data_IF_532682442577
#
_entry.id   IF_532682442577
#
_cell.length_a   1.000
_cell.length_b   1.000
_cell.length_c   1.000
_cell.angle_alpha   90.00
_cell.angle_beta   90.00
_cell.angle_gamma   90.00
#
_symmetry.space_group_name_H-M   'P 1'
#
loop_
_entity.id
_entity.type
_entity.pdbx_description
1 polymer ?
#
# COMPACT_ATOMS: atom_id res chain seq x y z
N UNK A 1 -33.86 -2.41 -2.51
CA UNK A 1 -33.40 -3.61 -3.43
C UNK A 1 -33.24 -3.16 -4.54
N UNK A 2 -32.72 -2.33 -5.08
CA UNK A 2 -32.06 -2.04 -6.62
C UNK A 2 -30.37 -1.89 -6.16
N UNK A 3 -30.19 -0.93 -4.98
CA UNK A 3 -29.34 -0.66 -4.42
C UNK A 3 -28.18 -2.03 -4.29
N UNK A 4 -28.84 -2.94 -3.53
CA UNK A 4 -28.22 -4.43 -3.00
C UNK A 4 -27.64 -5.33 -4.67
N UNK A 5 -28.03 -5.14 -5.74
CA UNK A 5 -28.10 -5.67 -6.52
C UNK A 5 -26.60 -4.82 -7.58
N UNK A 6 -26.72 -3.77 -6.96
CA UNK A 6 -25.71 -3.26 -7.41
C UNK A 6 -24.51 -3.74 -7.12
N UNK A 7 -24.34 -3.61 -5.35
CA UNK A 7 -23.41 -4.13 -4.60
C UNK A 7 -22.47 -5.39 -5.21
N UNK A 8 -23.51 -6.38 -5.08
CA UNK A 8 -22.98 -7.58 -5.19
C UNK A 8 -22.01 -7.58 -6.77
N UNK A 9 -22.72 -6.88 -7.63
CA UNK A 9 -21.89 -7.54 -9.10
C UNK A 9 -20.34 -6.03 -8.88
N UNK A 10 -20.64 -5.50 -7.90
CA UNK A 10 -19.29 -4.42 -7.78
C UNK A 10 -18.46 -5.68 -7.26
N UNK A 11 -18.62 -6.76 -6.21
CA UNK A 11 -17.74 -7.07 -5.66
C UNK A 11 -17.15 -8.02 -6.29
N UNK A 12 -18.48 -8.72 -7.13
CA UNK A 12 -18.17 -10.00 -7.78
C UNK A 12 -16.69 -9.61 -9.15
N UNK A 13 -16.85 -8.40 -9.54
CA UNK A 13 -16.30 -7.75 -11.11
C UNK A 13 -15.02 -7.25 -10.09
N UNK A 14 -14.68 -7.52 -8.96
CA UNK A 14 -13.29 -6.72 -8.32
C UNK A 14 -12.85 -8.24 -7.83
N UNK A 15 -13.28 -8.89 -7.34
CA UNK A 15 -12.89 -10.57 -6.96
C UNK A 15 -12.61 -11.28 -8.57
N UNK A 16 -12.77 -10.85 -9.38
CA UNK A 16 -12.76 -11.51 -11.04
C UNK A 16 -11.53 -10.61 -11.32
N UNK A 17 -11.60 -9.77 -11.11
CA UNK A 17 -10.53 -8.56 -11.74
C UNK A 17 -9.20 -8.77 -11.26
N UNK A 18 -8.90 -8.94 -9.63
CA UNK A 18 -8.08 -9.30 -9.10
C UNK A 18 -7.42 -10.53 -9.01
N UNK A 19 -8.34 -11.22 -9.07
CA UNK A 19 -7.84 -12.61 -9.80
C UNK A 19 -7.28 -12.59 -11.26
N UNK A 20 -7.51 -12.02 -12.42
CA UNK A 20 -7.45 -12.10 -13.52
C UNK A 20 -6.16 -11.28 -13.68
N UNK A 21 -5.87 -10.44 -12.84
CA UNK A 21 -4.49 -9.34 -12.70
C UNK A 21 -3.20 -10.09 -12.04
N UNK A 22 -3.73 -10.93 -11.02
CA UNK A 22 -2.92 -11.18 -10.27
C UNK A 22 -2.25 -12.80 -10.47
N UNK A 23 -3.07 -13.41 -10.72
CA UNK A 23 -2.77 -15.25 -11.43
C UNK A 23 -1.93 -15.16 -12.62
N UNK A 24 -2.00 -14.52 -13.67
CA UNK A 24 -0.76 -14.65 -14.93
C UNK A 24 0.21 -14.06 -14.56
N UNK A 25 0.25 -12.79 -13.60
CA UNK A 25 2.01 -12.04 -13.53
C UNK A 25 2.35 -12.87 -12.65
N UNK A 26 1.73 -13.99 -11.93
CA UNK A 26 2.81 -14.82 -10.78
C UNK A 26 2.76 -16.14 -11.65
N UNK A 27 2.32 -16.69 -12.67
CA UNK A 27 2.71 -17.77 -13.21
C UNK A 27 4.43 -18.03 -13.94
N UNK A 28 4.64 -16.72 -14.84
CA UNK A 28 5.39 -16.68 -15.80
C UNK A 28 6.69 -16.03 -15.33
N UNK A 29 6.68 -15.30 -14.15
CA UNK A 29 8.17 -14.72 -13.40
C UNK A 29 9.54 -15.42 -12.37
N UNK A 30 10.04 -16.52 -13.49
CA UNK A 30 10.78 -16.98 -12.56
C UNK A 30 12.68 -16.36 -12.97
N UNK A 31 11.81 -15.22 -13.64
CA UNK A 31 13.36 -14.43 -14.30
C UNK A 31 12.67 -12.65 -14.46
N UNK A 32 12.07 -12.19 -13.17
CA UNK A 32 11.34 -10.84 -13.53
C UNK A 32 12.68 -9.87 -14.29
N UNK A 33 12.36 -9.81 -15.56
CA UNK A 33 12.67 -8.54 -16.41
C UNK A 33 12.59 -7.09 -15.64
N UNK A 34 13.43 -6.17 -15.93
CA UNK A 34 13.27 -5.34 -15.27
C UNK A 34 12.06 -4.38 -15.81
N UNK A 35 11.60 -4.37 -17.24
CA UNK A 35 10.18 -4.44 -17.82
C UNK A 35 8.78 -5.07 -16.91
N UNK A 36 9.18 -6.02 -16.81
CA UNK A 36 8.09 -6.56 -16.12
C UNK A 36 7.67 -6.29 -14.61
N UNK A 37 8.79 -5.88 -13.87
CA UNK A 37 8.49 -5.54 -12.31
C UNK A 37 8.19 -4.22 -12.38
N UNK A 38 8.92 -2.94 -13.56
CA UNK A 38 7.96 -1.59 -13.88
C UNK A 38 6.75 -1.58 -14.18
N UNK A 39 6.21 -2.36 -15.36
CA UNK A 39 5.11 -2.60 -15.65
C UNK A 39 4.34 -2.85 -14.93
N UNK A 40 4.13 -4.16 -14.17
CA UNK A 40 3.60 -4.53 -12.81
C UNK A 40 3.29 -3.14 -12.08
N UNK A 41 4.04 -2.00 -11.53
CA UNK A 41 3.95 -1.42 -10.57
C UNK A 41 3.29 0.08 -11.49
N UNK A 42 3.60 -0.13 -12.56
CA UNK A 42 3.23 1.25 -13.27
C UNK A 42 1.13 1.10 -13.57
N UNK A 43 1.44 -0.38 -14.22
CA UNK A 43 -0.28 -0.40 -14.98
C UNK A 43 -0.92 -1.55 -13.95
N UNK A 44 -0.08 -2.04 -13.39
CA UNK A 44 -0.88 -2.51 -11.66
C UNK A 44 -1.52 -1.50 -10.67
N UNK A 45 -1.06 -0.20 -10.59
CA UNK A 45 -1.41 0.76 -9.93
C UNK A 45 -2.44 1.67 -10.67
N UNK A 46 -1.91 2.21 -12.10
CA UNK A 46 -3.05 2.94 -12.49
C UNK A 46 -4.62 2.08 -12.51
N UNK A 47 -4.54 0.42 -13.02
CA UNK A 47 -5.87 -0.20 -13.19
C UNK A 47 -6.36 0.30 -12.26
N UNK A 48 -5.67 -0.39 -10.72
CA UNK A 48 -6.11 -0.25 -9.30
C UNK A 48 -6.55 0.84 -9.01
N UNK A 49 -5.97 2.20 -9.33
CA UNK A 49 -6.42 2.97 -8.96
C UNK A 49 -7.66 3.41 -9.15
N UNK A 50 -8.26 2.95 -10.74
CA UNK A 50 -9.67 3.14 -11.72
C UNK A 50 -10.80 2.06 -11.05
N UNK A 51 -10.13 1.05 -10.22
CA UNK A 51 -11.01 0.20 -9.97
C UNK A 51 -11.44 0.82 -8.46
N UNK A 52 -10.54 1.21 -7.96
CA UNK A 52 -10.92 2.00 -6.63
C UNK A 52 -11.91 3.02 -6.99
N UNK A 53 -11.55 4.09 -8.05
CA UNK A 53 -12.40 5.30 -8.09
C UNK A 53 -13.98 4.86 -8.77
N UNK A 54 -13.67 3.45 -9.37
CA UNK A 54 -15.32 3.42 -9.63
C UNK A 54 -16.33 2.49 -8.28
N UNK A 55 -15.28 1.94 -7.91
CA UNK A 55 -16.26 1.22 -6.13
C UNK A 55 -16.60 2.02 -5.59
N UNK A 56 -15.56 3.26 -5.57
CA UNK A 56 -15.66 4.32 -4.45
C UNK A 56 -17.16 5.48 -5.10
N UNK A 57 -17.71 5.15 -6.78
CA UNK A 57 -18.74 5.92 -7.25
C UNK A 57 -18.28 7.33 -7.64
N UNK A 58 -16.90 7.82 -7.87
CA UNK A 58 -15.96 8.40 -8.39
C UNK A 58 -15.91 9.17 -9.84
N UNK A 59 -16.19 7.88 -10.44
CA UNK A 59 -16.15 7.73 -12.07
C UNK A 59 -17.32 8.07 -12.88
N UNK A 60 -17.79 9.40 -13.42
CA UNK A 60 -18.75 9.56 -14.32
C UNK A 60 -18.64 9.73 -15.32
N UNK A 61 -17.69 9.77 -16.01
CA UNK A 61 -16.88 9.79 -17.28
C UNK A 61 -15.86 9.18 -17.58
N UNK A 62 -15.64 8.89 -18.99
CA UNK A 62 -13.97 7.96 -19.87
C UNK A 62 -12.92 9.49 -19.23
N UNK A 63 -13.27 11.10 -19.06
CA UNK A 63 -11.81 11.46 -18.28
C UNK A 63 -11.27 11.41 -16.63
N UNK A 64 -12.66 10.91 -16.19
CA UNK A 64 -12.46 10.26 -14.59
C UNK A 64 -11.13 9.06 -14.93
N UNK A 65 -11.77 8.04 -15.50
CA UNK A 65 -10.82 7.23 -16.05
C UNK A 65 -9.73 7.01 -16.45
N UNK A 66 -9.38 8.32 -17.66
CA UNK A 66 -8.02 8.38 -17.83
C UNK A 66 -7.39 9.41 -16.94
N UNK A 67 -8.30 9.79 -15.88
CA UNK A 67 -7.42 10.78 -14.76
C UNK A 67 -6.61 9.55 -13.90
N UNK A 68 -7.74 8.78 -13.37
CA UNK A 68 -7.31 8.12 -12.74
C UNK A 68 -6.19 6.83 -13.18
N UNK A 69 -6.69 6.50 -14.47
CA UNK A 69 -5.16 5.85 -15.04
C UNK A 69 -4.22 6.40 -14.98
N UNK A 70 -4.00 7.38 -15.53
CA UNK A 70 -2.71 7.97 -15.70
C UNK A 70 -1.78 8.74 -14.50
N UNK A 71 -2.54 9.54 -13.10
CA UNK A 71 -1.97 9.85 -12.50
C UNK A 71 -2.07 8.55 -11.25
N UNK A 72 -2.83 7.23 -11.24
CA UNK A 72 -2.05 6.10 -10.78
C UNK A 72 -1.01 4.96 -11.26
N UNK A 73 -0.96 5.13 -12.63
CA UNK A 73 0.48 4.84 -13.45
C UNK A 73 1.74 5.12 -13.08
N UNK A 74 1.55 7.05 -13.07
CA UNK A 74 2.55 7.67 -12.34
C UNK A 74 2.73 7.10 -11.02
N UNK A 75 2.26 7.53 -9.80
CA UNK A 75 2.38 7.10 -8.35
C UNK A 75 2.31 5.89 -8.29
N UNK A 76 2.94 4.65 -9.62
CA UNK A 76 2.62 3.03 -9.49
C UNK A 76 4.31 3.15 -10.11
N UNK A 77 5.17 4.10 -10.79
CA UNK A 77 6.40 4.81 -11.18
C UNK A 77 7.15 5.08 -9.75
N UNK A 78 6.59 5.96 -9.24
CA UNK A 78 6.41 6.42 -7.78
C UNK A 78 7.14 5.13 -6.72
N UNK A 79 5.75 4.15 -7.12
CA UNK A 79 6.22 2.94 -5.86
C UNK A 79 7.35 1.80 -6.51
N UNK A 80 7.76 1.91 -7.73
CA UNK A 80 8.71 1.31 -8.45
C UNK A 80 10.26 2.07 -8.08
N UNK A 81 10.00 3.54 -7.99
CA UNK A 81 11.14 4.23 -7.72
C UNK A 81 11.69 4.14 -6.11
N UNK A 82 10.73 4.15 -5.15
CA UNK A 82 10.76 4.07 -3.78
C UNK A 82 11.09 2.72 -3.17
N UNK A 83 11.30 1.64 -4.04
CA UNK A 83 11.78 0.33 -3.39
C UNK A 83 13.05 -0.03 -4.38
N UNK A 84 13.16 0.77 -5.34
CA UNK A 84 14.83 0.73 -5.61
C UNK A 84 15.77 1.54 -4.90
N UNK A 85 15.01 2.67 -4.18
CA UNK A 85 15.74 3.31 -3.11
C UNK A 85 15.77 2.71 -2.09
N UNK A 86 14.77 2.42 -1.71
CA UNK A 86 14.82 1.67 -0.39
C UNK A 86 15.59 -0.13 -0.75
N UNK A 87 16.36 -0.81 -1.42
CA UNK A 87 16.76 -1.76 -2.00
C UNK A 87 18.55 -1.35 -2.56
N UNK A 88 18.80 -0.22 -2.51
CA UNK A 88 20.03 0.26 -2.56
C UNK A 88 20.57 1.39 -1.16
N UNK A 89 19.36 0.68 -0.04
CA UNK A 89 19.94 0.97 1.17
C UNK A 89 19.22 2.75 1.62
N UNK A 90 18.92 3.94 0.34
CA UNK A 90 18.24 4.58 1.05
C UNK A 90 16.71 4.86 1.58
N UNK A 91 16.40 4.00 2.72
CA UNK A 91 15.16 3.13 3.03
C UNK A 91 14.32 4.53 3.19
N UNK A 92 14.75 5.33 3.98
CA UNK A 92 13.53 7.19 4.25
C UNK A 92 13.27 8.11 2.78
N UNK A 93 14.00 7.47 2.00
CA UNK A 93 13.84 8.41 0.54
C UNK A 93 12.77 7.70 -0.39
N UNK A 94 13.11 6.45 -0.13
CA UNK A 94 11.85 5.17 -0.49
C UNK A 94 10.39 5.29 0.30
N UNK A 95 10.35 5.68 1.63
CA UNK A 95 9.38 5.79 2.17
C UNK A 95 8.83 6.72 2.21
N UNK A 96 9.55 7.90 2.36
CA UNK A 96 9.08 9.14 1.45
C UNK A 96 8.12 9.13 0.24
N UNK A 97 9.15 8.88 -0.95
CA UNK A 97 8.45 8.23 -2.01
C UNK A 97 7.02 8.34 -2.25
N UNK A 98 7.23 6.78 -1.66
CA UNK A 98 5.97 5.69 -1.25
C UNK A 98 4.51 6.42 -0.77
N UNK A 99 5.04 7.51 0.50
CA UNK A 99 3.90 8.21 1.14
C UNK A 99 3.54 9.29 0.15
N UNK A 100 4.24 9.67 -0.67
CA UNK A 100 3.80 10.64 -2.27
C UNK A 100 3.06 10.06 -2.93
N UNK A 101 3.73 8.74 -3.39
CA UNK A 101 2.63 7.95 -4.50
C UNK A 101 1.36 7.45 -3.82
N UNK A 102 1.44 7.15 -2.53
CA UNK A 102 0.12 6.90 -1.52
C UNK A 102 -0.99 7.64 -2.20
N UNK A 103 -0.29 8.86 -1.63
CA UNK A 103 -1.26 10.12 -1.69
C UNK A 103 -1.56 10.37 -3.11
N UNK A 104 -0.89 10.73 -3.88
CA UNK A 104 -1.37 11.00 -5.50
C UNK A 104 -2.61 10.03 -6.14
N UNK A 105 -2.07 8.18 -5.62
CA UNK A 105 -3.47 7.37 -5.84
C UNK A 105 -4.41 7.81 -5.57
N UNK A 106 -4.59 7.92 -3.90
CA UNK A 106 -5.92 7.90 -3.24
C UNK A 106 -6.32 8.79 -3.13
N UNK A 107 -5.47 9.91 -3.59
CA UNK A 107 -6.45 11.20 -4.10
C UNK A 107 -7.25 11.12 -5.28
N UNK A 108 -6.80 10.79 -6.79
CA UNK A 108 -7.62 10.45 -7.64
C UNK A 108 -8.33 9.59 -7.76
N UNK A 109 -8.24 8.51 -6.41
CA UNK A 109 -9.47 7.93 -6.25
C UNK A 109 -10.56 8.02 -5.97
N UNK A 110 -10.37 9.36 -5.03
CA UNK A 110 -11.50 9.85 -4.70
C UNK A 110 -12.23 11.39 -4.61
N UNK A 111 -11.52 11.12 -6.03
CA UNK A 111 -11.68 12.22 -7.32
C UNK A 111 -11.31 13.67 -7.24
N UNK A 112 -10.73 13.72 -6.09
CA UNK A 112 -9.68 15.09 -5.66
C UNK A 112 -8.63 15.12 -6.78
N UNK A 113 -7.48 15.96 -6.45
CA UNK A 113 -6.57 16.56 -7.72
C UNK A 113 -5.62 15.41 -6.96
N UNK A 114 -4.66 15.17 -7.80
CA UNK A 114 -2.99 14.61 -7.64
C UNK A 114 -2.27 15.01 -5.99
N UNK A 115 -2.19 16.23 -6.28
CA UNK A 115 -1.63 16.95 -4.88
C UNK A 115 -2.37 17.53 -3.67
N UNK A 116 -3.76 17.47 -3.86
CA UNK A 116 -4.73 18.33 -2.94
C UNK A 116 -4.37 17.85 -1.63
N UNK A 117 -4.24 16.66 -1.52
CA UNK A 117 -3.42 15.94 0.14
C UNK A 117 -1.96 15.10 -0.05
N UNK A 118 -1.48 15.46 0.93
CA UNK A 118 -0.86 14.78 1.08
C UNK A 118 -0.68 14.02 2.15
N UNK A 119 -0.60 12.23 2.00
CA UNK A 119 -0.57 11.55 3.13
C UNK A 119 0.40 10.94 3.72
N UNK A 120 0.56 10.64 4.97
CA UNK A 120 1.63 10.14 5.52
C UNK A 120 0.92 8.73 6.38
N UNK A 121 1.49 7.80 6.32
CA UNK A 121 1.29 6.57 7.25
C UNK A 121 2.58 6.45 8.40
N UNK A 122 2.05 6.52 9.29
CA UNK A 122 2.87 6.31 11.17
C UNK A 122 1.96 4.61 10.98
N UNK A 123 2.73 4.43 12.04
CA UNK A 123 2.47 3.14 12.58
C UNK A 123 0.85 2.18 12.16
N UNK A 124 -0.11 2.70 12.50
CA UNK A 124 -1.23 2.79 12.53
C UNK A 124 -2.73 4.43 12.52
N UNK A 125 -1.89 5.01 12.16
CA UNK A 125 -2.31 6.28 11.77
C UNK A 125 -1.79 6.44 10.46
N UNK A 126 -3.16 6.84 9.35
CA UNK A 126 -2.84 7.68 8.61
C UNK A 126 -3.44 9.03 8.26
N UNK A 127 -2.67 9.85 8.50
CA UNK A 127 -2.63 10.92 8.59
C UNK A 127 -2.66 11.65 6.81
N UNK A 128 -3.30 12.70 6.56
CA UNK A 128 -4.20 13.44 5.61
C UNK A 128 -3.50 15.25 5.90
N UNK A 129 -3.01 15.67 4.92
CA UNK A 129 -2.63 17.32 5.40
C UNK A 129 -2.69 18.26 3.82
N UNK A 130 -4.17 18.72 3.95
CA UNK A 130 -4.83 19.24 2.78
C UNK A 130 -3.21 20.42 2.29
N UNK A 131 -2.95 20.52 1.23
CA UNK A 131 -2.30 21.35 0.29
C UNK A 131 -2.78 22.80 -0.14
N UNK A 132 -1.88 23.78 -0.75
CA UNK A 132 -2.22 25.10 -1.24
C UNK A 132 -3.21 24.82 -2.34
N UNK A 133 -3.19 23.73 -2.95
CA UNK A 133 -3.80 23.00 -4.33
C UNK A 133 -5.37 23.02 -3.76
N UNK A 134 -5.26 22.73 -2.46
CA UNK A 134 -6.20 21.71 -2.60
C UNK A 134 -7.70 22.91 -2.28
N UNK A 135 -9.13 23.06 -3.41
CA UNK A 135 -9.32 24.18 -3.76
C UNK A 135 -10.66 24.42 -2.61
N UNK A 136 -10.77 23.49 -2.13
CA UNK A 136 -11.98 23.22 -0.72
C UNK A 136 -11.94 21.92 -0.03
N UNK A 137 -10.77 22.09 0.83
CA UNK A 137 -10.43 20.98 1.62
C UNK A 137 -11.68 20.52 3.08
N UNK A 138 -11.74 19.24 2.65
CA UNK A 138 -12.95 18.97 3.38
C UNK A 138 -12.47 18.98 5.19
N UNK A 139 -11.01 18.98 5.12
CA UNK A 139 -10.59 19.56 7.03
C UNK A 139 -8.59 19.77 6.07
N UNK A 140 -8.17 20.46 7.12
CA UNK A 140 -6.71 20.47 7.01
C UNK A 140 -6.08 19.37 7.30
N UNK A 141 -6.56 18.78 8.20
CA UNK A 141 -5.74 17.41 8.65
C UNK A 141 -7.39 16.24 8.63
N UNK A 142 -6.87 15.57 8.19
CA UNK A 142 -7.47 14.33 7.93
C UNK A 142 -6.97 13.28 8.99
N UNK A 143 -6.97 12.33 9.60
CA UNK A 143 -6.91 11.34 10.32
C UNK A 143 -7.34 9.80 10.22
N UNK A 144 -7.40 8.83 10.41
CA UNK A 144 -7.61 7.67 10.03
C UNK A 144 -6.94 7.01 10.80
N UNK A 145 -7.74 5.29 11.04
CA UNK A 145 -6.89 4.97 11.68
C UNK A 145 -7.00 3.16 10.55
N UNK A 146 -6.05 2.43 10.40
CA UNK A 146 -5.94 0.79 10.03
C UNK A 146 -6.06 -0.20 11.08
N UNK A 147 -7.08 -1.09 10.82
CA UNK A 147 -7.29 -2.04 11.04
C UNK A 147 -6.26 -2.73 11.06
N UNK A 148 -5.65 -3.11 10.07
CA UNK A 148 -4.51 -4.33 9.94
C UNK A 148 -3.87 -3.95 10.19
N UNK A 149 -2.94 -2.73 10.26
CA UNK A 149 -1.89 -1.86 10.97
C UNK A 149 -1.88 -2.17 12.43
N UNK A 150 -3.09 -1.85 13.14
CA UNK A 150 -2.87 -2.16 14.65
C UNK A 150 -3.17 -3.57 14.75
N UNK A 151 -3.68 -4.69 14.28
CA UNK A 151 -3.13 -5.96 14.48
C UNK A 151 -2.08 -6.48 14.21
N UNK A 152 -1.25 -5.91 13.10
CA UNK A 152 0.32 -6.15 12.79
C UNK A 152 1.10 -5.40 13.46
N UNK A 153 1.15 -4.05 14.28
CA UNK A 153 1.43 -4.06 15.21
C UNK A 153 1.49 -4.37 16.59
N UNK A 154 0.30 -4.88 17.22
CA UNK A 154 0.29 -5.78 18.24
C UNK A 154 0.93 -6.72 18.23
N UNK A 155 1.16 -7.59 17.02
CA UNK A 155 1.67 -8.76 16.34
C UNK A 155 3.14 -8.86 16.34
N UNK A 156 3.92 -7.54 15.70
CA UNK A 156 4.76 -6.98 15.46
C UNK A 156 5.66 -6.83 17.39
N UNK A 157 5.01 -5.82 18.22
CA UNK A 157 5.32 -6.12 19.65
C UNK A 157 5.61 -7.25 20.54
N UNK A 158 4.24 -8.07 20.15
CA UNK A 158 4.43 -9.37 21.59
C UNK A 158 6.49 -9.97 20.73
N UNK A 159 6.55 -10.35 19.66
CA UNK A 159 7.63 -10.76 19.44
C UNK A 159 9.09 -9.76 19.25
N UNK A 160 8.66 -8.34 19.79
CA UNK A 160 10.07 -7.64 19.81
C UNK A 160 10.98 -7.32 21.23
N UNK A 161 12.06 -7.85 20.70
CA UNK A 161 13.36 -7.01 22.35
C UNK A 161 13.07 -6.19 21.67
N UNK A 162 13.43 -4.98 21.00
CA UNK A 162 13.50 -3.94 20.85
C UNK A 162 12.32 -3.25 20.10
N UNK A 163 12.10 -1.74 19.43
CA UNK A 163 11.65 -1.19 19.17
C UNK A 163 12.32 0.00 18.95
N UNK A 164 12.51 0.52 17.47
CA UNK A 164 13.03 1.85 17.10
C UNK A 164 11.94 2.35 16.27
N UNK A 165 12.90 3.78 15.84
CA UNK A 165 11.97 4.21 14.95
C UNK A 165 13.10 4.60 13.75
N UNK A 166 13.57 4.17 12.53
CA UNK A 166 14.62 4.49 12.22
C UNK A 166 13.99 4.55 9.99
N UNK A 167 15.04 5.37 9.65
CA UNK A 167 14.55 5.49 8.19
C UNK A 167 12.89 5.67 7.90
N UNK A 168 12.35 6.29 8.90
CA UNK A 168 10.90 6.79 8.49
C UNK A 168 10.00 4.96 8.70
N UNK A 169 10.64 4.30 9.16
CA UNK A 169 9.68 2.86 9.73
C UNK A 169 9.93 2.91 11.29
N UNK A 170 8.45 2.26 11.49
CA UNK A 170 8.23 2.07 12.93
C UNK A 170 8.96 0.27 12.90
N UNK A 171 10.32 0.25 13.36
CA UNK A 171 10.93 -0.95 13.02
C UNK A 171 11.13 -1.83 14.51
N UNK A 172 11.44 -3.40 13.83
CA UNK A 172 11.16 -4.47 15.69
C UNK A 172 12.32 -4.98 14.86
N UNK A 173 13.29 -5.45 16.32
CA UNK A 173 14.17 -6.47 16.24
C UNK A 173 13.73 -7.52 17.00
N UNK A 174 13.96 -8.45 16.79
CA UNK A 174 14.03 -9.91 17.87
C UNK A 174 14.63 -10.69 18.03
N UNK A 175 14.97 -11.30 18.92
CA UNK A 175 15.97 -12.34 19.38
C UNK A 175 15.43 -14.10 18.49
N UNK A 176 14.48 -14.35 18.24
CA UNK A 176 14.28 -15.54 17.71
C UNK A 176 13.70 -15.12 16.32
N UNK A 177 13.87 -16.47 15.36
CA UNK A 177 13.24 -16.26 14.03
C UNK A 177 11.98 -16.75 13.95
N UNK A 178 10.49 -16.06 13.00
CA UNK A 178 10.07 -16.54 13.19
C UNK A 178 9.67 -17.85 12.57
N UNK A 179 10.46 -18.50 11.96
CA UNK A 179 10.64 -19.61 11.31
C UNK A 179 12.18 -20.04 10.85
N UNK A 180 12.48 -21.53 10.72
CA UNK A 180 13.86 -21.62 10.42
C UNK A 180 14.20 -21.30 8.79
N UNK A 181 15.48 -20.34 9.59
CA UNK A 181 16.31 -19.62 8.51
C UNK A 181 15.23 -18.00 7.79
N UNK A 182 14.58 -17.75 8.77
CA UNK A 182 13.68 -16.16 8.82
C UNK A 182 14.93 -15.72 9.24
N UNK A 183 15.76 -14.43 8.24
CA UNK A 183 16.67 -13.53 9.26
C UNK A 183 15.52 -12.02 9.36
N UNK A 184 14.58 -11.81 8.38
CA UNK A 184 13.70 -11.19 8.49
C UNK A 184 12.61 -10.82 8.60
N UNK A 185 11.16 -10.41 8.70
CA UNK A 185 9.78 -10.40 8.18
C UNK A 185 9.06 -8.83 8.11
N UNK A 186 8.27 -8.94 7.73
CA UNK A 186 7.24 -7.20 8.04
C UNK A 186 5.84 -7.52 7.72
N UNK A 187 5.33 -7.31 8.68
CA UNK A 187 3.96 -7.26 8.59
C UNK A 187 3.13 -6.11 8.58
N UNK A 188 2.29 -5.77 7.53
CA UNK A 188 1.81 -4.75 7.28
C UNK A 188 3.31 -3.54 6.71
N UNK A 189 2.97 -2.23 7.53
CA UNK A 189 4.35 -1.60 6.94
C UNK A 189 5.34 -1.77 8.22
N UNK A 190 5.41 -2.68 8.98
CA UNK A 190 6.11 -2.74 10.62
C UNK A 190 7.23 -3.83 9.91
N UNK A 191 9.21 -3.69 9.47
CA UNK A 191 9.60 -4.34 9.78
C UNK A 191 10.44 -4.85 10.61
N UNK A 192 10.44 -6.41 10.85
CA UNK A 192 11.09 -6.90 11.81
C UNK A 192 12.48 -7.41 11.15
N UNK A 193 13.47 -7.49 12.32
CA UNK A 193 14.95 -8.09 11.99
C UNK A 193 15.68 -9.03 13.26
N UNK A 194 16.09 -9.84 13.04
CA UNK A 194 17.09 -10.51 13.85
C UNK A 194 17.89 -9.86 14.31
N UNK A 195 17.92 -9.79 16.24
CA UNK A 195 19.36 -9.09 16.65
C UNK A 195 20.42 -9.72 15.61
N UNK A 196 20.99 -8.78 15.26
CA UNK A 196 22.75 -9.10 14.23
C UNK A 196 22.32 -9.08 12.85
N UNK A 197 21.04 -8.87 12.11
CA UNK A 197 20.15 -8.47 10.78
C UNK A 197 20.99 -7.69 10.04
N UNK A 198 21.64 -7.88 8.95
CA UNK A 198 22.31 -6.75 7.87
C UNK A 198 21.63 -6.17 7.45
N UNK A 199 22.19 -5.23 7.10
CA UNK A 199 21.47 -3.75 6.11
C UNK A 199 20.81 -4.54 5.21
N UNK A 200 20.97 -5.04 4.44
CA UNK A 200 20.26 -5.78 3.43
C UNK A 200 19.36 -6.28 3.49
N UNK A 201 18.85 -7.70 5.07
CA UNK A 201 17.35 -7.99 5.68
C UNK A 201 16.56 -6.63 5.67
N UNK A 202 17.20 -5.24 6.15
CA UNK A 202 16.70 -4.44 6.39
C UNK A 202 15.65 -3.71 5.37
N UNK A 203 16.66 -3.64 4.09
CA UNK A 203 16.21 -3.34 2.98
C UNK A 203 15.29 -3.99 1.94
N UNK A 204 15.37 -5.10 2.09
CA UNK A 204 14.51 -6.03 1.89
C UNK A 204 12.94 -5.85 2.59
N UNK A 205 12.95 -5.94 3.93
CA UNK A 205 11.55 -5.73 4.53
C UNK A 205 11.07 -4.18 4.58
N UNK A 206 11.99 -3.35 4.57
CA UNK A 206 11.18 -1.75 4.02
C UNK A 206 10.70 -1.88 2.81
N UNK A 207 10.69 -2.91 1.43
CA UNK A 207 10.42 -3.06 0.14
C UNK A 207 9.55 -3.32 0.85
N UNK A 208 8.83 -5.14 1.62
CA UNK A 208 7.74 -5.12 1.70
C UNK A 208 6.89 -3.95 2.29
N UNK A 209 6.93 -2.97 3.49
CA UNK A 209 6.38 -1.84 4.05
C UNK A 209 6.14 -1.01 2.87
N UNK A 210 6.71 -0.70 2.08
CA UNK A 210 6.77 0.16 0.60
C UNK A 210 5.35 -0.78 0.07
N UNK A 211 5.38 -2.02 -0.50
CA UNK A 211 4.60 -2.92 -1.02
C UNK A 211 2.89 -2.68 -0.08
N UNK A 212 2.68 -2.70 1.28
CA UNK A 212 1.78 -2.90 1.94
C UNK A 212 1.11 -0.78 1.88
N UNK A 213 1.99 0.16 1.60
CA UNK A 213 1.75 1.33 1.15
C UNK A 213 0.53 1.22 0.12
N UNK A 214 1.31 0.91 -0.48
CA UNK A 214 1.17 0.30 -2.24
C UNK A 214 -0.03 0.18 -2.46
N UNK A 215 -0.39 -1.27 -1.92
CA UNK A 215 -1.52 -2.09 -1.72
C UNK A 215 -2.40 -1.19 -0.43
N UNK A 216 -2.16 -0.53 0.46
CA UNK A 216 -3.62 0.48 1.20
C UNK A 216 -3.64 1.47 0.17
N UNK A 217 -2.81 2.22 -0.79
CA UNK A 217 -3.13 3.32 -1.77
C UNK A 217 -4.15 3.33 -2.61
N UNK A 218 -4.74 1.66 -2.96
CA UNK A 218 -5.11 1.11 -4.08
C UNK A 218 -6.15 0.52 -3.91
N UNK A 219 -6.31 -0.22 -2.83
CA UNK A 219 -7.60 -1.28 -2.02
C UNK A 219 -8.65 -0.15 -1.90
N UNK A 220 -9.72 -0.54 -2.68
CA UNK A 220 -11.03 -0.33 -2.52
C UNK A 220 -11.82 -0.34 -1.07
N UNK A 221 -11.27 0.05 -0.23
CA UNK A 221 -11.69 -0.27 1.30
C UNK A 221 -12.43 0.29 1.73
N UNK A 222 -14.19 -0.28 2.59
CA UNK A 222 -15.25 0.39 2.80
C UNK A 222 -14.18 1.25 4.89
N UNK A 223 -14.80 1.81 4.84
CA UNK A 223 -14.26 2.77 6.60
C UNK A 223 -15.36 1.87 6.89
N UNK A 224 -14.62 1.45 8.18
CA UNK A 224 -16.53 0.60 9.22
C UNK A 224 -17.28 2.02 9.35
N UNK A 225 -16.34 3.10 9.89
CA UNK A 225 -16.83 4.19 10.73
C UNK A 225 -16.61 5.56 10.07
N UNK A 226 -17.03 5.71 8.56
CA UNK A 226 -16.55 6.96 8.22
C UNK A 226 -17.79 7.86 8.58
N UNK A 227 -17.35 8.47 9.68
CA UNK A 227 -18.63 9.88 10.17
C UNK A 227 -18.81 10.86 8.68
N UNK A 228 -19.14 10.73 7.79
CA UNK A 228 -19.57 11.56 6.65
C UNK A 228 -20.01 12.73 7.10
N UNK A 229 -19.44 13.76 7.56
CA UNK A 229 -19.46 15.35 8.15
C UNK A 229 -20.33 16.02 6.50
N UNK A 230 -21.97 16.31 6.52
CA UNK A 230 -22.01 17.17 5.43
C UNK A 230 -21.67 18.44 5.44
N UNK A 231 -21.44 18.73 6.53
CA UNK A 231 -20.66 20.53 6.70
C UNK A 231 -19.25 20.46 6.57
N UNK A 232 -19.06 20.75 5.11
CA UNK A 232 -17.58 21.20 4.75
C UNK A 232 -18.01 22.70 5.15
N UNK A 233 -17.52 22.69 6.29
CA UNK A 233 -17.14 24.39 6.80
C UNK A 233 -15.44 24.00 7.97
N UNK A 234 -14.82 24.54 7.19
CA UNK A 234 -13.49 24.57 7.57
C UNK A 234 -12.77 24.26 9.32
N UNK A 235 -13.14 22.64 9.40
CA UNK A 235 -12.42 21.75 10.65
C UNK A 235 -11.18 21.71 10.29
N UNK A 236 -10.33 22.57 11.46
CA UNK A 236 -9.01 22.23 11.34
C UNK A 236 -8.66 20.89 11.41
N UNK A 237 -8.97 19.80 11.97
CA UNK A 237 -9.41 18.07 12.33
C UNK A 237 -10.34 17.33 12.19
N UNK A 238 -10.29 16.74 11.00
CA UNK A 238 -11.11 15.95 10.60
C UNK A 238 -10.71 14.41 11.35
N UNK A 239 -11.93 13.44 11.77
CA UNK A 239 -11.46 11.93 12.32
C UNK A 239 -11.99 11.44 10.87
N UNK A 240 -11.91 10.57 10.25
CA UNK A 240 -12.16 9.94 8.79
C UNK A 240 -13.11 8.29 9.10
N UNK A 241 -12.38 8.11 10.34
CA UNK A 241 -12.27 6.38 11.01
C UNK A 241 -11.70 5.39 11.01
N UNK A 242 -11.84 4.37 10.58
CA UNK A 242 -10.97 3.36 10.77
C UNK A 242 -11.51 2.83 9.28
N UNK A 243 -10.07 2.57 8.68
CA UNK A 243 -9.80 2.25 7.30
C UNK A 243 -9.94 0.10 7.98
N UNK A 244 -10.85 -0.16 7.11
CA UNK A 244 -11.08 -2.03 6.94
C UNK A 244 -10.16 -2.35 6.40
N UNK A 245 -9.64 -2.95 6.52
CA UNK A 245 -7.73 -3.74 5.09
C UNK A 245 -8.16 -5.19 5.09
N UNK A 246 -9.43 -5.53 5.18
CA UNK A 246 -9.81 -6.67 4.72
C UNK A 246 -9.70 -7.58 3.34
N UNK A 247 -9.20 -6.91 2.44
CA UNK A 247 -9.18 -7.13 1.07
C UNK A 247 -7.35 -7.22 1.36
N UNK A 248 -6.50 -6.57 2.02
CA UNK A 248 -4.55 -6.29 2.05
C UNK A 248 -5.23 -8.02 2.66
N UNK A 249 -5.87 -8.66 4.15
CA UNK A 249 -5.65 -9.05 4.46
C UNK A 249 -6.29 -10.94 3.64
N UNK A 250 -7.61 -10.55 2.95
CA UNK A 250 -7.62 -11.46 2.03
C UNK A 250 -6.78 -11.98 0.97
N UNK A 251 -5.91 -11.02 0.60
CA UNK A 251 -5.02 -11.31 -0.61
C UNK A 251 -3.57 -11.78 0.49
N UNK A 252 -2.91 -11.47 1.41
CA UNK A 252 -2.15 -12.38 2.28
C UNK A 252 -2.91 -13.48 2.16
N UNK A 253 -3.60 -14.02 2.81
CA UNK A 253 -4.66 -15.35 3.00
C UNK A 253 -4.41 -16.03 1.89
N UNK A 254 -4.82 -15.73 0.70
CA UNK A 254 -5.26 -16.60 -0.52
C UNK A 254 -4.01 -16.42 -1.20
N UNK A 255 -3.26 -15.37 -0.98
CA UNK A 255 -1.50 -15.78 -1.65
C UNK A 255 -0.42 -16.91 -0.62
N UNK A 256 -1.25 -16.56 0.18
CA UNK A 256 0.23 -17.51 1.68
C UNK A 256 -0.56 -18.95 1.37
N UNK A 257 -1.83 -19.61 1.23
CA UNK A 257 -2.56 -20.51 0.82
C UNK A 257 -1.96 -20.98 -0.69
N UNK A 258 -1.99 -20.44 -1.50
CA UNK A 258 -1.78 -21.09 -2.79
C UNK A 258 -0.38 -21.30 -3.66
N UNK A 259 0.36 -20.22 -2.89
CA UNK A 259 1.64 -20.14 -3.65
C UNK A 259 2.69 -20.68 -2.75
N UNK A 260 4.12 -20.85 -2.88
CA UNK A 260 5.22 -21.52 -2.63
C UNK A 260 5.91 -20.19 -2.39
N UNK A 261 6.53 -19.57 -0.89
CA UNK A 261 7.30 -18.47 -0.40
C UNK A 261 7.78 -17.77 -1.36
N UNK A 262 8.88 -18.50 -2.10
CA UNK A 262 9.79 -17.78 -3.08
C UNK A 262 8.89 -17.67 -4.14
N UNK A 263 7.86 -18.33 -4.65
CA UNK A 263 7.16 -17.97 -5.84
C UNK A 263 6.22 -16.66 -5.61
N UNK A 264 5.81 -16.21 -4.73
CA UNK A 264 4.90 -14.73 -4.32
C UNK A 264 5.48 -13.55 -4.90
N UNK A 265 4.28 -13.17 -5.47
CA UNK A 265 5.15 -11.90 -5.90
C UNK A 265 5.90 -10.69 -5.41
N UNK A 266 5.35 -10.70 -4.07
CA UNK A 266 6.07 -9.86 -3.44
C UNK A 266 7.56 -10.22 -3.03
N UNK A 267 7.48 -11.30 -2.96
CA UNK A 267 9.26 -11.93 -2.60
C UNK A 267 10.04 -11.69 -3.39
N UNK A 268 9.17 -11.82 -4.99
CA UNK A 268 10.30 -11.56 -6.07
C UNK A 268 10.29 -10.39 -6.23
N UNK A 269 9.65 -9.29 -6.45
CA UNK A 269 9.84 -8.49 -6.28
C UNK A 269 10.93 -7.77 -5.26
N UNK A 270 10.44 -8.16 -4.07
CA UNK A 270 11.59 -7.78 -2.58
C UNK A 270 12.76 -8.22 -3.11
N UNK A 271 13.07 -9.53 -3.42
CA UNK A 271 14.54 -9.73 -4.06
C UNK A 271 15.32 -8.84 -5.29
N UNK A 272 14.18 -8.55 -6.08
CA UNK A 272 14.88 -8.16 -6.94
C UNK A 272 15.22 -6.62 -6.90
N UNK A 273 14.75 -5.91 -5.68
CA UNK A 273 15.32 -5.00 -5.62
C UNK A 273 16.12 -4.79 -4.53
N UNK A 274 16.56 -6.13 -3.29
CA UNK A 274 17.51 -5.96 -2.54
C UNK A 274 18.55 -6.87 -2.81
N UNK A 275 18.46 -7.14 -3.98
CA UNK A 275 20.10 -8.18 -4.15
C UNK A 275 20.59 -7.20 -4.87
N UNK A 276 22.36 -7.74 -4.74
CA UNK A 276 23.09 -6.94 -4.97
C UNK A 276 23.25 -7.64 -6.62
N UNK A 277 23.10 -6.04 -7.27
CA UNK A 277 23.61 -6.50 -9.01
C UNK A 277 24.25 -7.05 -9.02
N UNK A 278 24.63 -8.51 -9.21
CA UNK A 278 25.97 -9.12 -9.70
C UNK A 278 25.57 -8.52 -11.36
N UNK A 279 27.27 -7.46 -11.34
CA UNK A 279 27.93 -6.65 -12.55
C UNK A 279 28.67 -7.64 -13.37
#
# INVERSE_FOLDING_TARGET
>A
MKHLKNWTSRWLVMVLFTILVMVPAAAELKAASNGAVLAGNVLGTGVSTVIRSLIMGNIKSFKDVSKCFVYGSAAGLGFYQSKAMAGKGNILSGVLLANLSASVAENVAMGEGPLDYLGFSFPFVHLQVATPLAKNPAAIFDVSFSSRDIVSFITSIKNAKHVSFRNGLLTFTADEPLAKGVMGWTTGIFPTTLSGGSSQVMAHEAIHAIQSLQLMAVSPEPFLFRKSNPDRGSKALRFSGVRLQAFGLANDLVLHGLQKYDMRWKEIEAYYFSSPVTK
#
